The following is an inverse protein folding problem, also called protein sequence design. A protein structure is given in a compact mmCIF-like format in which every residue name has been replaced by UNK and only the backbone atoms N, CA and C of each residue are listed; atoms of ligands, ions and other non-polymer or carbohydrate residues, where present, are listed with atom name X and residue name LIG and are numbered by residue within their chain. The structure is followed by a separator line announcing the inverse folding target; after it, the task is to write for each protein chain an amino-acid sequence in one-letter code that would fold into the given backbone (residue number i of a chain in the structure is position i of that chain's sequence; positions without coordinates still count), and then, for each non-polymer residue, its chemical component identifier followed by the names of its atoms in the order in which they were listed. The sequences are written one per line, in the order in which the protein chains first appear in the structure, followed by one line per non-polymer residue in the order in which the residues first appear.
data_IF_278084037876
#
_entry.id   IF_278084037876
#
_cell.length_a   1.000
_cell.length_b   1.000
_cell.length_c   1.000
_cell.angle_alpha   90.00
_cell.angle_beta   90.00
_cell.angle_gamma   90.00
#
_symmetry.space_group_name_H-M   'P 1'
#
loop_
_entity.id
_entity.type
_entity.pdbx_description
1 polymer ?
#
# COMPACT_ATOMS: atom_id res chain seq x y z
N UNK A 1 -16.22 -6.20 -28.29
CA UNK A 1 -15.83 -7.57 -27.43
C UNK A 1 -15.33 -6.92 -26.02
N UNK A 2 -16.00 -7.25 -24.95
CA UNK A 2 -15.76 -6.96 -23.61
C UNK A 2 -14.85 -8.20 -23.14
N UNK A 3 -13.88 -7.27 -23.64
CA UNK A 3 -12.41 -7.78 -22.61
C UNK A 3 -12.29 -7.99 -21.41
N UNK A 4 -12.63 -9.03 -20.51
CA UNK A 4 -12.54 -8.99 -19.19
C UNK A 4 -11.06 -8.30 -18.77
N UNK A 5 -10.73 -7.54 -17.80
CA UNK A 5 -9.65 -7.69 -17.32
C UNK A 5 -8.58 -8.55 -17.45
N UNK A 6 -7.32 -9.53 -18.13
CA UNK A 6 -6.70 -10.11 -18.13
C UNK A 6 -5.93 -10.23 -16.79
N UNK A 7 -5.80 -11.98 -16.85
CA UNK A 7 -5.31 -12.01 -15.57
C UNK A 7 -3.76 -12.47 -15.62
N UNK A 8 -2.61 -11.98 -15.26
CA UNK A 8 -1.24 -12.26 -15.15
C UNK A 8 -1.39 -12.78 -14.02
N UNK A 9 -0.81 -13.76 -14.12
CA UNK A 9 -0.38 -14.65 -12.82
C UNK A 9 1.36 -14.65 -12.50
N UNK A 10 1.83 -14.39 -11.27
CA UNK A 10 2.65 -13.87 -10.81
C UNK A 10 3.46 -15.02 -9.78
N UNK A 11 4.25 -15.85 -10.41
CA UNK A 11 4.94 -16.82 -9.85
C UNK A 11 5.99 -16.14 -8.49
N UNK A 12 5.72 -14.87 -8.19
CA UNK A 12 7.07 -14.19 -7.28
C UNK A 12 6.34 -12.84 -7.16
N UNK A 13 6.83 -11.73 -6.29
CA UNK A 13 6.63 -10.16 -6.17
C UNK A 13 7.40 -9.53 -7.05
N UNK A 14 6.99 -8.93 -7.61
CA UNK A 14 7.58 -8.34 -8.53
C UNK A 14 8.77 -7.21 -7.93
N UNK A 15 9.52 -6.78 -8.33
CA UNK A 15 10.60 -6.14 -7.66
C UNK A 15 10.74 -4.63 -7.89
N UNK A 16 9.93 -4.45 -9.19
CA UNK A 16 9.81 -3.22 -9.72
C UNK A 16 8.67 -2.66 -9.74
N UNK A 17 8.00 -1.54 -10.46
CA UNK A 17 6.68 -0.92 -10.52
C UNK A 17 5.98 -1.34 -12.07
N UNK A 18 7.33 -1.65 -12.97
CA UNK A 18 6.89 -1.88 -14.27
C UNK A 18 6.01 -2.68 -14.78
N UNK A 19 5.73 -3.68 -13.97
CA UNK A 19 4.55 -4.94 -14.37
C UNK A 19 3.95 -4.15 -13.94
N UNK A 20 3.26 -3.33 -12.35
CA UNK A 20 2.06 -2.59 -12.52
C UNK A 20 1.78 -1.44 -13.43
N UNK A 21 2.55 -0.95 -13.70
CA UNK A 21 2.51 -0.17 -14.72
C UNK A 21 1.72 -0.78 -16.03
N UNK A 22 2.41 -1.71 -16.66
CA UNK A 22 1.36 -2.28 -17.41
C UNK A 22 0.59 -3.04 -17.52
N UNK A 23 -0.10 -3.31 -16.49
CA UNK A 23 -0.92 -4.02 -15.83
C UNK A 23 -1.80 -2.56 -16.00
N UNK A 24 -1.51 -1.41 -14.99
CA UNK A 24 -2.72 -0.56 -15.79
C UNK A 24 -2.92 -0.11 -16.83
N UNK A 25 -2.29 0.17 -17.47
CA UNK A 25 -2.22 0.51 -19.00
C UNK A 25 -3.27 -0.39 -19.69
N UNK A 26 -3.21 -1.79 -19.46
CA UNK A 26 -3.47 -2.73 -20.60
C UNK A 26 -5.13 -3.34 -19.25
N UNK A 27 -5.42 -2.27 -18.50
CA UNK A 27 -6.09 -2.64 -17.47
C UNK A 27 -6.93 -4.22 -16.73
N UNK A 28 -5.60 -4.89 -17.04
CA UNK A 28 -5.36 -6.42 -16.30
C UNK A 28 -5.16 -6.45 -14.78
N UNK A 29 -5.56 -7.50 -14.19
CA UNK A 29 -5.60 -7.87 -12.66
C UNK A 29 -4.43 -8.85 -12.39
N UNK A 30 -3.79 -8.35 -11.18
CA UNK A 30 -2.66 -10.16 -10.79
C UNK A 30 -3.54 -10.96 -10.18
N UNK A 31 -2.33 -12.37 -10.01
CA UNK A 31 -3.00 -13.07 -9.18
C UNK A 31 -1.52 -13.59 -9.04
N UNK A 32 -1.37 -13.46 -7.49
CA UNK A 32 -0.59 -14.38 -7.05
C UNK A 32 -0.11 -15.00 -6.44
N UNK A 33 0.56 -16.40 -7.04
CA UNK A 33 0.55 -17.76 -6.48
C UNK A 33 1.25 -18.04 -5.53
N UNK A 34 2.33 -17.19 -5.00
CA UNK A 34 2.70 -17.10 -3.50
C UNK A 34 2.25 -16.47 -2.55
N UNK A 35 1.61 -17.55 -1.34
CA UNK A 35 1.31 -16.40 -0.60
C UNK A 35 1.97 -15.55 0.55
N UNK A 36 1.62 -14.78 0.40
CA UNK A 36 2.66 -13.56 1.65
C UNK A 36 2.19 -14.02 2.69
N UNK A 37 3.39 -13.84 4.05
CA UNK A 37 3.27 -13.68 5.05
C UNK A 37 4.14 -13.07 5.75
N UNK A 38 3.35 -11.80 6.79
CA UNK A 38 4.38 -10.87 7.18
C UNK A 38 5.37 -11.42 8.60
N UNK A 39 6.17 -10.43 9.28
CA UNK A 39 6.57 -10.78 9.90
C UNK A 39 7.94 -11.74 10.54
N UNK A 40 8.57 -12.47 9.08
CA UNK A 40 9.50 -13.15 9.08
C UNK A 40 10.47 -12.56 8.77
N UNK A 41 10.19 -12.16 7.86
CA UNK A 41 11.73 -11.28 6.96
C UNK A 41 11.23 -10.35 6.39
N UNK A 42 11.96 -8.96 6.84
CA UNK A 42 11.93 -7.30 6.75
C UNK A 42 11.92 -7.34 5.31
N UNK A 43 13.05 -7.65 4.70
CA UNK A 43 12.83 -7.17 3.26
C UNK A 43 11.76 -8.10 2.34
N UNK A 44 11.63 -9.05 2.58
CA UNK A 44 10.27 -9.95 2.06
C UNK A 44 8.90 -9.09 2.00
N UNK A 45 8.90 -8.76 3.58
CA UNK A 45 7.62 -8.24 4.15
C UNK A 45 7.54 -6.80 3.55
N UNK A 46 9.11 -6.10 3.10
CA UNK A 46 8.82 -4.54 2.53
C UNK A 46 8.77 -5.00 0.81
N UNK A 47 8.95 -5.54 0.41
CA UNK A 47 8.65 -5.77 -1.32
C UNK A 47 7.55 -6.76 -1.23
N UNK A 48 6.45 -7.27 -0.40
CA UNK A 48 5.26 -7.42 -0.56
C UNK A 48 4.26 -5.94 -0.23
N UNK A 49 4.58 -5.47 1.06
CA UNK A 49 3.72 -4.49 1.14
C UNK A 49 4.19 -2.90 -0.40
N UNK A 50 5.35 -3.00 -0.27
CA UNK A 50 5.65 -1.97 -1.68
C UNK A 50 5.09 -2.71 -2.42
N UNK A 51 4.70 -3.77 -3.23
CA UNK A 51 4.09 -4.47 -4.18
C UNK A 51 2.40 -4.08 -3.75
N UNK A 52 2.04 -4.29 -2.79
CA UNK A 52 0.46 -3.90 -2.52
C UNK A 52 0.22 -2.66 -2.58
N UNK A 53 1.11 -1.69 -2.32
CA UNK A 53 0.96 0.04 -2.34
C UNK A 53 1.05 0.54 -3.50
N UNK A 54 1.77 -0.10 -3.92
CA UNK A 54 1.96 0.34 -5.93
C UNK A 54 0.97 -0.42 -6.88
N UNK A 55 -0.06 -1.11 -6.30
CA UNK A 55 -1.12 -1.92 -6.88
C UNK A 55 -1.96 -1.13 -6.47
N UNK A 56 -1.96 -0.33 -5.26
CA UNK A 56 -3.21 0.36 -4.54
C UNK A 56 -3.19 1.91 -5.52
N UNK A 57 -2.08 2.40 -5.72
CA UNK A 57 -1.54 3.52 -6.18
C UNK A 57 -2.09 3.98 -7.74
N UNK A 58 -2.56 2.42 -8.79
CA UNK A 58 -3.04 2.37 -9.97
C UNK A 58 -3.85 1.62 -9.98
N UNK A 59 -4.80 1.52 -9.16
CA UNK A 59 -5.96 0.71 -8.61
C UNK A 59 -6.00 -0.78 -9.45
N UNK A 60 -4.59 -1.12 -9.71
CA UNK A 60 -4.44 -2.40 -10.13
C UNK A 60 -5.20 -3.53 -9.00
N UNK A 61 -6.01 -4.53 -9.62
CA UNK A 61 -6.41 -5.60 -8.62
C UNK A 61 -5.79 -6.42 -7.73
N UNK A 62 -5.27 -6.88 -7.16
CA UNK A 62 -4.68 -8.01 -6.87
C UNK A 62 -5.45 -9.24 -5.96
N UNK A 63 -5.22 -10.16 -6.61
CA UNK A 63 -5.71 -12.02 -5.90
C UNK A 63 -4.39 -12.33 -5.35
N UNK A 64 -4.31 -12.47 -3.78
CA UNK A 64 -3.56 -12.93 -3.00
C UNK A 64 -3.65 -13.48 -1.88
N UNK A 65 -3.06 -14.68 -1.44
CA UNK A 65 -3.15 -15.78 -0.23
C UNK A 65 -2.97 -15.53 0.58
N UNK A 66 -3.23 -15.19 1.97
CA UNK A 66 -2.37 -14.22 3.40
C UNK A 66 -2.81 -15.77 4.50
N UNK A 67 -1.20 -15.87 4.79
CA UNK A 67 -0.88 -16.68 5.77
C UNK A 67 -0.31 -16.35 6.99
N UNK A 68 -0.58 -16.61 7.65
CA UNK A 68 -0.15 -16.16 9.33
C UNK A 68 -0.98 -14.98 9.99
N UNK A 69 -1.09 -13.86 11.11
CA UNK A 69 -1.62 -13.12 11.37
C UNK A 69 -0.48 -11.99 10.93
N UNK A 70 -0.96 -10.56 10.96
CA UNK A 70 -0.37 -10.18 10.81
C UNK A 70 0.17 -9.43 11.96
N UNK A 71 1.39 -9.15 12.07
CA UNK A 71 2.71 -8.50 13.18
C UNK A 71 2.32 -7.03 13.53
N UNK A 72 1.34 -6.14 13.05
CA UNK A 72 0.91 -5.05 12.76
C UNK A 72 -0.94 -4.73 13.02
N UNK A 73 -1.28 -3.99 13.65
CA UNK A 73 -3.07 -3.80 13.59
C UNK A 73 -3.69 -3.96 12.05
N UNK A 74 -4.52 -4.31 12.04
CA UNK A 74 -5.46 -4.51 10.67
C UNK A 74 -5.46 -2.88 9.95
N UNK A 75 -5.86 -2.18 10.49
CA UNK A 75 -6.03 -0.70 10.54
C UNK A 75 -4.72 -0.20 9.71
N UNK A 76 -3.51 -0.67 9.90
CA UNK A 76 -2.58 -0.16 8.90
C UNK A 76 -2.28 -0.35 7.76
N UNK A 77 -3.06 -1.16 7.23
CA UNK A 77 -2.95 -2.16 5.38
C UNK A 77 -4.32 -2.04 5.27
N UNK A 78 -5.22 -2.05 5.89
CA UNK A 78 -7.17 -1.80 5.48
C UNK A 78 -7.05 -1.23 4.39
N UNK A 79 -6.04 -0.22 3.60
CA UNK A 79 -6.43 0.97 2.56
C UNK A 79 -5.47 -0.10 1.05
N UNK A 80 -4.70 -1.17 1.48
CA UNK A 80 -4.12 -1.75 0.65
C UNK A 80 -5.00 -2.61 0.14
N UNK A 81 -4.48 -3.58 -1.38
CA UNK A 81 -5.74 -4.65 -1.67
C UNK A 81 -5.99 -5.59 -0.86
N UNK A 82 -7.31 -6.55 -0.50
CA UNK A 82 -6.83 -7.14 0.82
C UNK A 82 -6.75 -8.75 0.02
N UNK A 83 -6.55 -9.73 0.92
CA UNK A 83 -6.64 -11.03 0.57
C UNK A 83 -7.39 -11.48 0.15
N UNK A 84 -7.35 -12.35 -0.87
CA UNK A 84 -8.72 -13.07 -1.34
C UNK A 84 -9.24 -14.11 -0.88
N UNK A 85 -8.06 -15.02 -0.44
CA UNK A 85 -7.85 -16.17 0.45
C UNK A 85 -7.21 -15.70 1.23
N UNK A 86 -6.92 -16.70 2.23
CA UNK A 86 -6.11 -17.14 3.67
C UNK A 86 -6.22 -18.49 4.03
N UNK A 87 -5.07 -18.39 5.05
CA UNK A 87 -5.05 -19.92 6.19
C UNK A 87 -6.26 -19.93 6.93
N UNK A 88 -6.64 -21.05 7.86
CA UNK A 88 -7.75 -20.44 8.89
C UNK A 88 -6.90 -19.89 9.86
N UNK A 89 -5.74 -19.31 10.60
CA UNK A 89 -5.08 -18.89 11.29
C UNK A 89 -5.36 -17.11 10.95
N UNK A 90 -5.84 -16.79 9.69
CA UNK A 90 -5.74 -15.36 9.12
C UNK A 90 -6.75 -14.62 8.77
N UNK A 91 -7.87 -16.26 8.44
CA UNK A 91 -9.19 -16.18 8.01
C UNK A 91 -10.38 -15.32 8.36
N UNK A 92 -10.54 -15.03 9.69
CA UNK A 92 -10.92 -13.79 10.39
C UNK A 92 -9.91 -12.38 10.02
N UNK A 93 -8.92 -12.34 9.76
CA UNK A 93 -8.44 -10.55 9.43
C UNK A 93 -9.05 -10.90 8.18
N UNK A 94 -8.53 -11.62 6.79
CA UNK A 94 -8.85 -11.55 6.06
C UNK A 94 -10.24 -10.86 5.25
N UNK A 95 -11.09 -11.75 6.08
CA UNK A 95 -12.62 -11.58 6.12
C UNK A 95 -12.80 -9.73 6.45
N UNK A 96 -11.98 -9.09 7.71
CA UNK A 96 -12.01 -7.99 7.90
C UNK A 96 -11.62 -7.04 7.21
N UNK A 97 -10.21 -7.40 6.61
CA UNK A 97 -9.52 -6.72 5.87
C UNK A 97 -9.89 -6.61 4.46
N UNK A 98 -11.07 -6.77 4.15
CA UNK A 98 -11.71 -7.06 2.67
C UNK A 98 -13.30 -6.30 3.15
N UNK A 99 -14.02 -6.13 3.77
CA UNK A 99 -15.28 -5.52 4.91
C UNK A 99 -14.49 -4.27 4.49
N UNK A 100 -13.19 -3.91 5.54
CA UNK A 100 -12.87 -2.27 6.01
C UNK A 100 -12.32 -1.63 4.52
N UNK A 101 -11.65 -2.41 3.27
CA UNK A 101 -10.77 -2.03 2.41
C UNK A 101 -11.56 -0.77 1.80
N UNK A 102 -11.18 0.11 1.40
CA UNK A 102 -11.47 1.09 0.77
C UNK A 102 -10.47 1.93 -0.42
N UNK A 103 -11.17 2.69 -1.23
CA UNK A 103 -9.84 3.69 -1.90
C UNK A 103 -9.97 4.76 -1.04
N UNK A 104 -8.80 5.30 -1.68
CA UNK A 104 -8.43 6.65 -1.11
C UNK A 104 -8.32 6.71 0.69
N UNK A 105 -8.26 5.83 1.45
CA UNK A 105 -8.39 5.89 2.52
C UNK A 105 -7.09 6.43 3.26
N UNK A 106 -6.20 6.10 3.06
CA UNK A 106 -4.90 6.24 3.36
C UNK A 106 -3.92 6.86 2.25
N UNK A 107 -3.33 8.17 2.06
CA UNK A 107 -3.13 8.93 0.89
C UNK A 107 -2.38 9.98 1.06
N UNK A 108 -1.63 10.20 -0.58
CA UNK A 108 -0.73 11.91 -0.52
C UNK A 108 -0.61 12.09 -1.80
N UNK A 109 -0.64 13.44 -1.74
CA UNK A 109 -0.52 14.07 -3.01
C UNK A 109 0.81 15.30 -2.38
N UNK A 110 1.83 15.41 -4.31
CA UNK A 110 2.37 16.69 -4.23
C UNK A 110 1.64 18.02 -4.59
N UNK A 111 1.79 19.40 -3.81
CA UNK A 111 1.64 20.58 -4.29
C UNK A 111 3.12 20.60 -4.84
N UNK A 112 2.95 22.34 -5.31
CA UNK A 112 4.35 23.29 -5.75
C UNK A 112 5.13 22.82 -4.46
N UNK A 113 5.30 23.01 -3.27
CA UNK A 113 6.04 23.38 -2.23
C UNK A 113 5.94 22.59 -0.99
N UNK A 114 4.41 21.42 -0.81
CA UNK A 114 4.38 20.95 0.14
C UNK A 114 3.88 19.54 -0.32
N UNK A 115 3.43 18.83 0.65
CA UNK A 115 2.95 17.53 0.36
C UNK A 115 1.26 17.48 1.31
N UNK A 116 0.60 17.06 1.32
CA UNK A 116 -0.82 16.91 1.86
C UNK A 116 -1.09 15.16 1.70
N UNK A 117 -1.03 14.80 3.26
CA UNK A 117 -1.24 13.65 3.38
C UNK A 117 -3.00 13.50 4.14
N UNK A 118 -3.44 12.09 3.89
CA UNK A 118 -4.84 12.22 4.53
C UNK A 118 -4.81 10.89 4.82
N UNK A 119 -5.60 10.50 6.07
CA UNK A 119 -5.77 9.25 6.72
C UNK A 119 -7.07 8.79 7.33
N UNK A 120 -7.68 8.34 6.73
CA UNK A 120 -9.70 8.08 7.32
C UNK A 120 -9.64 6.36 7.55
N UNK A 121 -8.16 5.51 7.47
CA UNK A 121 -8.71 4.50 7.84
C UNK A 121 -9.48 4.01 9.02
N UNK A 122 -10.70 3.36 9.11
CA UNK A 122 -11.34 2.91 10.06
C UNK A 122 -10.33 2.73 10.95
N UNK A 123 -10.19 2.79 12.77
CA UNK A 123 -10.02 2.19 13.72
C UNK A 123 -9.24 3.47 14.41
N UNK A 124 -8.79 4.49 14.06
CA UNK A 124 -8.36 5.88 14.22
C UNK A 124 -9.16 6.84 14.10
N UNK A 125 -8.60 8.15 14.48
CA UNK A 125 -9.07 9.02 14.47
C UNK A 125 -8.64 9.68 12.58
N UNK A 126 -9.54 10.34 12.32
CA UNK A 126 -9.42 10.85 10.65
C UNK A 126 -8.24 12.11 10.88
N UNK A 127 -7.29 11.71 10.07
CA UNK A 127 -6.02 12.79 10.02
C UNK A 127 -5.63 13.22 8.80
N UNK A 128 -5.12 14.24 8.76
CA UNK A 128 -4.90 15.12 7.56
C UNK A 128 -3.69 16.33 8.40
N UNK A 129 -2.65 15.81 6.95
CA UNK A 129 -0.94 16.37 7.27
C UNK A 129 -0.83 17.16 6.80
N UNK A 130 -0.05 18.61 6.69
CA UNK A 130 0.39 19.33 5.16
C UNK A 130 2.00 19.40 6.19
N UNK A 131 2.84 18.15 5.02
CA UNK A 131 3.85 18.88 5.23
C UNK A 131 4.76 20.07 4.28
N UNK A 132 5.18 20.90 4.81
CA UNK A 132 5.56 22.03 4.23
C UNK A 132 7.26 22.16 3.21
N UNK A 133 7.42 23.01 2.63
CA UNK A 133 8.57 23.24 1.56
C UNK A 133 9.61 22.07 2.15
N UNK A 134 10.74 22.40 3.15
CA UNK A 134 11.42 21.47 3.76
C UNK A 134 11.60 20.24 4.27
N UNK A 135 9.97 19.78 3.86
CA UNK A 135 10.13 18.29 3.84
C UNK A 135 9.69 17.56 2.56
N UNK A 136 9.54 18.72 1.63
CA UNK A 136 9.02 17.63 0.44
C UNK A 136 9.82 17.02 -0.39
N UNK A 137 11.20 17.38 -0.21
CA UNK A 137 12.45 16.94 -0.88
C UNK A 137 12.38 15.33 -0.22
N UNK A 138 12.68 15.58 1.45
CA UNK A 138 13.20 14.66 2.01
C UNK A 138 11.82 13.14 2.29
N UNK A 139 10.80 13.92 1.65
CA UNK A 139 9.49 12.73 1.64
C UNK A 139 9.72 12.23 0.28
N UNK A 140 10.34 13.45 -0.80
CA UNK A 140 10.06 12.17 -2.17
C UNK A 140 11.19 11.64 -2.02
N UNK A 141 12.22 11.64 -1.23
CA UNK A 141 13.65 10.62 -1.01
C UNK A 141 13.72 9.54 -0.51
N UNK A 142 12.74 9.67 0.63
CA UNK A 142 12.17 8.58 1.25
C UNK A 142 11.03 7.30 0.66
N UNK A 143 10.19 8.04 -0.34
CA UNK A 143 8.89 7.18 -0.78
C UNK A 143 10.10 6.67 -2.12
N UNK A 144 10.76 7.28 -2.83
CA UNK A 144 11.75 7.04 -3.95
C UNK A 144 13.04 5.81 -3.24
N UNK A 145 13.00 5.84 -2.23
CA UNK A 145 14.39 4.78 -1.23
C UNK A 145 15.57 5.20 -1.69
N UNK A 146 15.85 6.46 -1.97
CA UNK A 146 16.88 7.39 -2.08
C UNK A 146 17.54 7.28 -1.20
N UNK A 147 17.51 8.03 -0.19
CA UNK A 147 17.51 8.66 1.13
C UNK A 147 16.46 8.73 2.25
N UNK A 148 17.02 8.16 3.52
CA UNK A 148 15.83 8.37 4.52
C UNK A 148 16.27 9.57 5.94
N UNK A 149 15.74 10.16 6.04
CA UNK A 149 15.58 11.20 6.65
C UNK A 149 14.67 10.67 7.95
N UNK A 150 15.45 9.79 8.99
CA UNK A 150 15.14 9.42 10.05
C UNK A 150 13.83 10.10 10.65
N UNK A 151 13.89 11.34 10.74
CA UNK A 151 13.34 12.14 12.07
C UNK A 151 11.67 12.58 11.15
N UNK A 152 11.63 12.33 9.58
CA UNK A 152 10.58 12.48 8.96
C UNK A 152 9.74 10.49 8.84
N UNK A 153 10.31 10.17 9.03
CA UNK A 153 9.73 8.44 8.82
C UNK A 153 9.61 8.27 10.27
N UNK A 154 10.48 8.69 11.51
CA UNK A 154 9.49 8.73 13.10
C UNK A 154 8.45 8.80 13.36
N UNK A 155 8.03 10.45 12.53
CA UNK A 155 6.48 11.50 12.54
C UNK A 155 5.63 10.03 11.48
N UNK A 156 6.37 9.70 11.36
CA UNK A 156 5.51 9.25 9.56
C UNK A 156 4.68 8.04 10.44
N UNK A 157 5.84 6.98 10.98
CA UNK A 157 5.68 5.68 11.88
C UNK A 157 4.92 6.15 13.23
N UNK A 158 4.82 7.06 13.49
CA UNK A 158 4.41 7.78 14.98
C UNK A 158 2.38 7.93 14.19
N UNK A 159 2.27 8.56 13.24
CA UNK A 159 1.10 8.44 12.43
C UNK A 159 0.46 7.36 11.76
N UNK A 160 1.07 5.94 11.84
CA UNK A 160 1.11 5.00 11.15
C UNK A 160 0.79 5.00 9.90
N UNK A 161 1.29 6.29 9.24
CA UNK A 161 1.67 6.50 7.93
C UNK A 161 2.94 5.65 7.19
N UNK A 162 3.86 5.11 8.04
CA UNK A 162 5.26 4.49 7.40
C UNK A 162 5.01 3.30 8.39
N UNK A 163 5.50 1.91 7.74
CA UNK A 163 6.25 0.78 8.87
C UNK A 163 7.59 0.72 8.80
N UNK A 164 8.67 0.65 9.62
CA UNK A 164 9.31 0.04 10.00
C UNK A 164 9.64 -1.07 9.77
N UNK A 165 10.66 -2.00 9.40
CA UNK A 165 10.35 -2.99 9.16
C UNK A 165 12.27 -3.51 9.74
N UNK A 166 12.28 -4.54 10.28
CA UNK A 166 14.13 -4.71 10.75
C UNK A 166 15.10 -4.41 9.60
N UNK A 167 16.06 -4.19 9.64
CA UNK A 167 17.18 -4.14 8.79
C UNK A 167 17.58 -2.59 8.13
N UNK A 168 16.57 -1.76 8.89
CA UNK A 168 17.05 -0.23 8.23
C UNK A 168 15.18 -0.60 6.76
N UNK A 169 14.58 -1.69 6.90
CA UNK A 169 13.97 -1.58 5.70
C UNK A 169 12.58 -0.71 6.36
N UNK A 170 12.20 -0.56 5.60
CA UNK A 170 10.86 0.51 5.83
C UNK A 170 10.09 0.70 4.67
N UNK A 171 8.33 0.88 4.51
CA UNK A 171 7.14 1.01 3.73
C UNK A 171 6.85 2.66 4.00
N UNK A 172 6.45 3.43 3.61
CA UNK A 172 5.67 4.62 3.32
C UNK A 172 4.36 3.76 3.23
N UNK A 173 2.80 3.99 4.13
CA UNK A 173 1.83 3.40 3.49
C UNK A 173 1.05 3.93 2.78
N UNK A 174 1.27 5.55 2.70
CA UNK A 174 0.17 6.33 2.31
C UNK A 174 0.18 6.49 0.53
N UNK A 175 -0.87 6.21 0.01
CA UNK A 175 -0.88 5.76 -1.14
C UNK A 175 -0.62 7.03 -2.35
N UNK A 176 0.18 7.44 -3.27
CA UNK A 176 0.22 8.39 -3.91
C UNK A 176 -1.77 8.41 -4.73
N UNK A 177 -1.71 9.47 -5.18
CA UNK A 177 -3.13 9.28 -5.81
C UNK A 177 -2.34 9.87 -7.18
N UNK A 178 -2.58 9.03 -8.10
CA UNK A 178 -2.14 8.89 -9.49
C UNK A 178 -3.09 9.88 -10.44
N UNK A 179 -4.80 9.31 -10.03
CA UNK A 179 -5.45 9.26 -10.82
C UNK A 179 -6.78 10.26 -10.35
N UNK A 180 -7.27 11.19 -10.92
CA UNK A 180 -8.36 12.46 -10.24
C UNK A 180 -9.19 12.16 -11.61
N UNK A 181 -10.90 12.12 -11.19
CA UNK A 181 -11.42 12.75 -10.02
C UNK A 181 -11.36 10.67 -9.40
N UNK A 182 -10.72 10.76 -8.21
CA UNK A 182 -11.42 9.60 -7.65
C UNK A 182 -12.57 8.85 -8.05
N UNK A 183 -12.69 7.74 -8.43
CA UNK A 183 -13.74 6.96 -8.74
C UNK A 183 -14.80 7.71 -7.98
N UNK A 184 -15.75 7.66 -8.41
CA UNK A 184 -17.38 8.51 -7.80
C UNK A 184 -18.02 6.96 -6.56
N UNK A 185 -17.79 5.92 -7.12
CA UNK A 185 -17.82 4.60 -6.27
C UNK A 185 -17.15 4.43 -4.91
N UNK A 186 -16.06 5.29 -4.86
CA UNK A 186 -15.30 5.68 -3.80
C UNK A 186 -15.45 6.18 -2.31
N UNK A 187 -16.74 6.38 -2.72
CA UNK A 187 -17.37 7.52 -1.46
C UNK A 187 -18.39 6.71 -1.15
#
# INVERSE_FOLDING_TARGET
MNHWPDVTVLDTIPSNDADIDTADRNCQRFRLRVPLMFGANPAQDAAALRFLVSAAERYVRVEWHLVGELPWPLHTVVHLPPPATADDAASDIARQWREQSGLALCTYRYGPDFVVLRDNRPGKDRFRGLLGADWVQPFRDLVARIAVDNRLLDELVAADLAIRLGDGEHVVLAVRLLRWPVPYFAV
#
